data_IF_673495475455
#
_entry.id   IF_673495475455
#
_cell.length_a   1.000
_cell.length_b   1.000
_cell.length_c   1.000
_cell.angle_alpha   90.00
_cell.angle_beta   90.00
_cell.angle_gamma   90.00
#
_symmetry.space_group_name_H-M   'P 1'
#
loop_
_entity.id
_entity.type
_entity.pdbx_description
1 polymer ?
#
# COMPACT_ATOMS: atom_id res chain seq x y z
N UNK A 1 57.20 -129.79 -22.55
CA UNK A 1 56.31 -130.44 -23.42
C UNK A 1 55.78 -129.05 -23.82
N UNK A 2 56.13 -127.93 -24.36
CA UNK A 2 55.44 -128.10 -25.90
C UNK A 2 53.98 -127.73 -25.91
N UNK A 3 53.72 -126.47 -26.73
CA UNK A 3 53.62 -125.46 -27.93
C UNK A 3 52.97 -125.11 -28.02
N UNK A 4 52.53 -123.23 -27.23
CA UNK A 4 52.48 -121.99 -28.52
C UNK A 4 51.16 -122.36 -29.07
N UNK A 5 50.18 -121.64 -29.14
CA UNK A 5 49.75 -120.33 -30.03
C UNK A 5 48.40 -120.09 -30.09
N UNK A 6 48.04 -118.59 -30.29
CA UNK A 6 48.27 -117.40 -30.74
C UNK A 6 47.18 -116.56 -30.00
N UNK A 7 47.87 -115.31 -30.49
CA UNK A 7 46.86 -114.34 -30.40
C UNK A 7 46.29 -113.65 -31.16
N UNK A 8 44.60 -113.34 -30.82
CA UNK A 8 44.36 -112.02 -31.15
C UNK A 8 43.11 -111.43 -30.73
N UNK A 9 42.81 -110.13 -30.72
CA UNK A 9 41.99 -109.11 -30.49
C UNK A 9 41.97 -107.99 -29.92
N UNK A 10 42.73 -107.17 -30.04
CA UNK A 10 42.94 -105.99 -29.33
C UNK A 10 41.51 -105.27 -30.00
N UNK A 11 40.72 -104.38 -28.81
CA UNK A 11 39.66 -103.40 -29.45
C UNK A 11 39.87 -102.52 -29.70
N UNK A 12 40.31 -102.64 -31.04
CA UNK A 12 40.11 -100.99 -31.91
C UNK A 12 39.59 -100.04 -31.58
N UNK A 13 40.11 -98.91 -30.65
CA UNK A 13 39.03 -97.46 -30.78
C UNK A 13 38.11 -97.14 -29.87
N UNK A 14 38.23 -96.19 -29.09
CA UNK A 14 37.24 -95.83 -28.53
C UNK A 14 36.60 -95.01 -29.32
N UNK A 15 35.30 -95.67 -29.66
CA UNK A 15 34.05 -95.27 -30.70
C UNK A 15 33.65 -94.05 -30.50
N UNK A 16 34.37 -92.26 -31.21
CA UNK A 16 33.45 -91.41 -31.37
C UNK A 16 32.44 -91.79 -31.75
N UNK A 17 31.57 -92.24 -30.99
CA UNK A 17 30.16 -91.80 -30.98
C UNK A 17 29.88 -90.64 -30.74
N UNK A 18 29.28 -89.56 -31.61
CA UNK A 18 28.40 -88.81 -31.44
C UNK A 18 27.12 -89.01 -30.30
N UNK A 19 27.25 -88.83 -28.95
CA UNK A 19 26.54 -88.64 -28.35
C UNK A 19 25.59 -87.86 -28.36
N UNK A 20 24.36 -87.90 -29.60
CA UNK A 20 23.76 -86.84 -29.37
C UNK A 20 22.88 -86.41 -27.96
N UNK A 21 23.46 -87.01 -26.88
CA UNK A 21 22.97 -86.93 -25.06
C UNK A 21 23.69 -85.23 -24.70
N UNK A 22 25.00 -84.84 -25.55
CA UNK A 22 25.77 -83.49 -25.59
C UNK A 22 25.02 -82.12 -26.54
N UNK A 23 23.93 -82.93 -27.49
CA UNK A 23 23.52 -81.88 -28.18
C UNK A 23 22.32 -81.99 -27.76
N UNK A 24 21.78 -82.56 -27.07
CA UNK A 24 20.44 -82.81 -26.96
C UNK A 24 20.10 -82.19 -25.34
N UNK A 25 20.50 -83.20 -24.74
CA UNK A 25 20.49 -82.69 -23.07
C UNK A 25 21.23 -81.28 -22.42
N UNK A 26 21.77 -80.81 -23.00
CA UNK A 26 22.69 -79.36 -22.94
C UNK A 26 22.21 -78.39 -23.36
N UNK A 27 21.43 -78.28 -24.69
CA UNK A 27 21.08 -77.77 -25.35
C UNK A 27 20.17 -76.92 -25.13
N UNK A 28 18.85 -78.72 -24.68
CA UNK A 28 17.50 -78.45 -23.63
C UNK A 28 17.49 -77.67 -22.46
N UNK A 29 18.65 -77.89 -21.81
CA UNK A 29 19.03 -77.32 -20.42
C UNK A 29 19.25 -76.09 -20.58
N UNK A 30 20.16 -75.64 -21.74
CA UNK A 30 20.50 -74.19 -21.70
C UNK A 30 19.73 -72.90 -22.09
N UNK A 31 18.71 -73.99 -23.54
CA UNK A 31 17.51 -73.06 -23.68
C UNK A 31 16.30 -72.87 -22.75
N UNK A 32 16.26 -73.84 -21.92
CA UNK A 32 15.22 -73.58 -20.93
C UNK A 32 15.83 -72.50 -19.72
N UNK A 33 17.40 -72.81 -18.75
CA UNK A 33 17.67 -71.63 -18.83
C UNK A 33 17.86 -70.00 -19.56
N UNK A 34 18.08 -70.38 -20.37
CA UNK A 34 18.00 -68.76 -21.29
C UNK A 34 16.72 -68.19 -21.05
N UNK A 35 15.99 -69.29 -21.54
CA UNK A 35 14.24 -68.75 -21.39
C UNK A 35 13.34 -68.13 -20.20
N UNK A 36 14.12 -68.45 -18.75
CA UNK A 36 13.95 -68.38 -18.02
C UNK A 36 14.76 -66.94 -17.53
N UNK A 37 15.65 -66.37 -17.88
CA UNK A 37 16.58 -65.68 -17.65
C UNK A 37 16.26 -64.71 -18.60
N UNK A 38 15.69 -65.16 -19.62
CA UNK A 38 15.38 -63.75 -20.81
C UNK A 38 14.08 -63.21 -19.90
N UNK A 39 13.17 -64.06 -19.53
CA UNK A 39 11.79 -63.62 -18.74
C UNK A 39 12.06 -62.61 -18.35
N UNK A 40 12.54 -63.28 -16.76
CA UNK A 40 12.65 -62.40 -15.79
C UNK A 40 13.97 -61.45 -15.76
N UNK A 41 14.94 -61.79 -16.05
CA UNK A 41 15.77 -60.29 -15.82
C UNK A 41 15.62 -59.58 -16.99
N UNK A 42 15.02 -60.20 -18.27
CA UNK A 42 14.74 -59.17 -19.39
C UNK A 42 13.77 -57.94 -19.07
N UNK A 43 12.59 -58.40 -17.95
CA UNK A 43 11.59 -57.84 -17.49
C UNK A 43 11.74 -57.18 -16.44
N UNK A 44 12.60 -57.13 -15.78
CA UNK A 44 12.89 -56.60 -14.71
C UNK A 44 13.85 -55.09 -15.25
N UNK A 45 14.98 -56.00 -16.48
CA UNK A 45 15.66 -54.39 -16.68
C UNK A 45 14.93 -53.70 -18.10
N UNK A 46 13.91 -54.10 -18.51
CA UNK A 46 12.77 -53.05 -19.32
C UNK A 46 12.10 -52.54 -18.66
N UNK A 47 12.09 -53.16 -17.21
CA UNK A 47 10.59 -52.01 -16.49
C UNK A 47 11.83 -51.19 -15.92
N UNK A 48 13.21 -50.82 -15.30
CA UNK A 48 14.13 -50.19 -14.99
C UNK A 48 13.88 -49.00 -16.09
N UNK A 49 14.61 -49.46 -17.42
CA UNK A 49 15.07 -48.72 -18.46
C UNK A 49 13.75 -48.20 -19.19
N UNK A 50 12.11 -48.55 -19.24
CA UNK A 50 11.11 -47.83 -19.36
C UNK A 50 10.95 -46.52 -18.06
N UNK A 51 11.40 -46.89 -16.58
CA UNK A 51 11.10 -45.88 -15.55
C UNK A 51 11.90 -44.51 -15.92
N UNK A 52 13.19 -44.95 -16.51
CA UNK A 52 13.85 -43.92 -16.51
C UNK A 52 14.13 -43.16 -17.79
N UNK A 53 13.09 -43.95 -18.96
CA UNK A 53 13.03 -42.98 -19.93
C UNK A 53 11.89 -42.00 -19.52
N UNK A 54 10.72 -42.37 -18.47
CA UNK A 54 9.52 -41.53 -18.15
C UNK A 54 9.95 -40.59 -17.45
N UNK A 55 11.05 -40.74 -16.40
CA UNK A 55 11.56 -39.99 -15.43
C UNK A 55 12.37 -38.47 -16.50
N UNK A 56 13.12 -39.37 -17.93
CA UNK A 56 13.45 -38.11 -18.00
C UNK A 56 12.85 -37.55 -18.88
N UNK A 57 11.81 -38.01 -19.57
CA UNK A 57 10.45 -37.37 -20.18
C UNK A 57 9.93 -36.16 -19.22
N UNK A 58 9.67 -37.02 -18.25
CA UNK A 58 8.72 -35.88 -17.04
C UNK A 58 9.68 -35.12 -16.77
N UNK A 59 10.76 -34.99 -16.28
CA UNK A 59 11.46 -33.60 -15.95
C UNK A 59 11.78 -33.11 -17.32
N UNK A 60 12.34 -33.18 -18.41
CA UNK A 60 12.32 -32.80 -19.33
C UNK A 60 11.23 -31.18 -19.79
N UNK A 61 9.79 -32.09 -19.83
CA UNK A 61 8.60 -31.55 -20.10
C UNK A 61 8.29 -30.43 -18.65
N UNK A 62 8.58 -30.96 -17.00
CA UNK A 62 7.97 -29.71 -16.39
C UNK A 62 9.06 -28.68 -16.34
N UNK A 63 10.75 -29.08 -16.55
CA UNK A 63 11.52 -28.33 -16.87
C UNK A 63 11.28 -27.11 -18.18
N UNK A 64 10.64 -27.84 -19.45
CA UNK A 64 10.25 -26.34 -20.52
C UNK A 64 8.57 -25.61 -20.11
N UNK A 65 8.19 -26.76 -19.18
CA UNK A 65 6.56 -25.82 -18.41
C UNK A 65 7.14 -24.85 -17.42
N UNK A 66 8.09 -24.89 -16.75
CA UNK A 66 8.46 -24.22 -16.34
C UNK A 66 9.31 -22.83 -16.50
N UNK A 67 10.09 -23.47 -17.43
CA UNK A 67 10.93 -22.48 -18.58
C UNK A 67 9.51 -21.27 -19.02
N UNK A 68 8.23 -21.75 -19.90
CA UNK A 68 7.43 -21.04 -19.91
C UNK A 68 6.71 -20.20 -18.78
N UNK A 69 6.61 -20.75 -17.88
CA UNK A 69 6.00 -19.98 -16.62
C UNK A 69 7.16 -19.08 -16.19
N UNK A 70 7.95 -19.03 -16.08
CA UNK A 70 9.21 -18.45 -15.94
C UNK A 70 8.97 -16.74 -16.62
N UNK A 71 8.98 -17.23 -17.58
CA UNK A 71 8.86 -16.26 -19.31
C UNK A 71 7.36 -15.63 -19.48
N UNK A 72 6.49 -16.25 -19.12
CA UNK A 72 5.22 -15.45 -19.07
C UNK A 72 4.86 -14.54 -17.77
N UNK A 73 5.42 -15.12 -16.59
CA UNK A 73 5.66 -14.38 -15.15
C UNK A 73 6.54 -13.22 -15.66
N UNK A 74 7.59 -13.39 -16.24
CA UNK A 74 8.67 -12.37 -16.40
C UNK A 74 8.25 -10.99 -17.42
N UNK A 75 7.26 -11.55 -18.43
CA UNK A 75 6.46 -10.02 -18.91
C UNK A 75 5.79 -9.77 -18.90
N UNK A 76 4.39 -10.35 -17.55
CA UNK A 76 3.72 -9.91 -16.96
C UNK A 76 4.35 -8.71 -15.82
N UNK A 77 5.55 -9.41 -15.33
CA UNK A 77 6.05 -8.23 -14.59
C UNK A 77 6.49 -7.07 -15.21
N UNK A 78 7.41 -7.04 -16.32
CA UNK A 78 7.28 -6.02 -17.40
C UNK A 78 6.48 -5.15 -17.67
N UNK A 79 5.41 -5.77 -18.11
CA UNK A 79 4.06 -4.71 -18.38
C UNK A 79 3.47 -4.05 -17.04
N UNK A 80 3.24 -4.70 -16.16
CA UNK A 80 3.43 -4.37 -14.16
C UNK A 80 4.32 -3.09 -14.39
N UNK A 81 5.69 -3.40 -14.62
CA UNK A 81 6.16 -1.97 -14.41
C UNK A 81 6.42 -1.22 -15.16
N UNK A 82 6.24 -1.62 -16.49
CA UNK A 82 5.86 0.18 -17.18
C UNK A 82 4.36 0.35 -17.00
N UNK A 83 3.62 0.35 -16.95
CA UNK A 83 2.28 0.54 -16.46
C UNK A 83 2.65 1.61 -15.09
N UNK A 84 3.57 0.52 -13.83
CA UNK A 84 3.67 1.11 -12.82
C UNK A 84 4.46 2.73 -12.78
N UNK A 85 5.39 2.67 -13.66
CA UNK A 85 6.00 3.94 -14.12
C UNK A 85 5.56 4.73 -14.94
N UNK A 86 4.63 4.28 -16.12
CA UNK A 86 3.75 5.63 -16.33
C UNK A 86 2.70 6.33 -15.44
N UNK A 87 1.89 5.45 -14.22
CA UNK A 87 1.51 5.75 -13.62
C UNK A 87 1.91 6.79 -12.46
N UNK A 88 3.07 6.31 -12.05
CA UNK A 88 4.35 6.95 -11.29
C UNK A 88 4.07 8.81 -12.04
N UNK A 89 4.30 8.64 -13.21
CA UNK A 89 4.89 10.20 -13.82
C UNK A 89 3.42 10.42 -13.99
N UNK A 90 2.48 10.25 -14.48
CA UNK A 90 0.93 11.03 -14.33
C UNK A 90 1.00 11.23 -12.73
N UNK A 91 1.30 10.57 -11.87
CA UNK A 91 1.36 11.19 -10.45
C UNK A 91 2.18 12.43 -10.27
N UNK A 92 3.12 12.28 -10.70
CA UNK A 92 4.13 13.62 -10.69
C UNK A 92 3.42 14.44 -11.15
N UNK A 93 3.13 14.59 -11.94
CA UNK A 93 3.12 15.93 -13.41
C UNK A 93 1.56 16.45 -12.66
N UNK A 94 0.26 15.32 -12.08
CA UNK A 94 -0.52 15.62 -11.54
C UNK A 94 -0.49 16.64 -10.48
N UNK A 95 0.32 16.22 -9.63
CA UNK A 95 1.32 16.74 -8.14
C UNK A 95 1.71 17.94 -8.29
N UNK A 96 2.40 18.50 -9.39
CA UNK A 96 2.99 19.78 -9.46
C UNK A 96 1.81 20.78 -9.85
N UNK A 97 0.86 20.25 -10.43
CA UNK A 97 -0.20 20.78 -11.07
C UNK A 97 -1.28 21.21 -9.95
N UNK A 98 -1.39 20.16 -8.95
CA UNK A 98 -2.68 20.53 -7.89
C UNK A 98 -1.83 21.23 -6.98
N UNK A 99 -0.20 21.18 -6.66
CA UNK A 99 0.33 22.26 -5.54
C UNK A 99 0.57 23.75 -6.06
N UNK A 100 0.51 23.97 -7.23
CA UNK A 100 0.18 25.05 -8.41
C UNK A 100 -1.15 25.18 -7.68
N UNK A 101 -1.98 25.18 -7.92
CA UNK A 101 -3.61 25.63 -8.23
C UNK A 101 -3.53 25.68 -6.48
N UNK A 102 -3.69 24.86 -5.60
CA UNK A 102 -3.47 25.07 -4.31
C UNK A 102 -2.48 26.43 -3.37
N UNK A 103 -1.54 26.37 -4.22
CA UNK A 103 -0.37 27.49 -3.84
C UNK A 103 -1.65 29.26 -4.43
N UNK A 104 -2.39 28.78 -5.21
CA UNK A 104 -3.05 30.10 -6.13
C UNK A 104 -4.07 30.33 -5.23
N UNK A 105 -4.46 29.04 -4.77
CA UNK A 105 -5.89 29.55 -3.87
C UNK A 105 -5.73 30.21 -2.67
N UNK A 106 -4.64 29.11 -1.69
CA UNK A 106 -3.85 29.73 -0.59
C UNK A 106 -3.49 31.58 -0.55
N UNK A 107 -3.16 31.64 -1.59
CA UNK A 107 -2.90 33.06 -2.12
C UNK A 107 -4.00 34.10 -2.35
N UNK A 108 -5.04 33.98 -3.14
CA UNK A 108 -6.18 34.50 -3.22
C UNK A 108 -6.96 34.17 -1.93
N UNK A 109 -7.27 33.08 -0.94
CA UNK A 109 -7.74 33.55 0.10
C UNK A 109 -7.12 34.47 1.21
N UNK A 110 -5.55 34.32 1.09
CA UNK A 110 -4.79 34.98 2.07
C UNK A 110 -5.31 36.92 2.13
N UNK A 111 -5.57 37.32 0.53
CA UNK A 111 -5.32 38.30 0.41
C UNK A 111 -6.73 38.76 0.45
N UNK A 112 -8.10 38.03 0.47
CA UNK A 112 -9.11 38.63 1.08
C UNK A 112 -9.22 38.63 2.41
N UNK A 113 -8.41 37.67 3.07
CA UNK A 113 -8.64 37.85 4.67
C UNK A 113 -7.42 38.43 4.97
N UNK A 114 -6.50 39.14 4.10
CA UNK A 114 -6.31 40.54 4.53
C UNK A 114 -6.93 41.70 4.10
N UNK A 115 -7.65 41.97 3.42
CA UNK A 115 -8.29 42.82 2.71
C UNK A 115 -9.94 42.86 4.07
N UNK A 116 -10.40 42.01 4.22
CA UNK A 116 -11.36 41.96 5.94
C UNK A 116 -11.02 42.31 6.58
N UNK A 117 -9.72 41.41 7.40
CA UNK A 117 -8.81 42.17 8.24
C UNK A 117 -8.70 44.05 8.18
N UNK A 118 -8.24 44.22 7.32
CA UNK A 118 -7.99 46.28 7.19
C UNK A 118 -9.62 46.57 7.03
N UNK A 119 -10.42 46.31 6.83
CA UNK A 119 -11.75 46.14 7.27
C UNK A 119 -12.23 46.37 8.40
N UNK A 120 -11.98 45.33 9.39
CA UNK A 120 -12.53 44.95 10.08
C UNK A 120 -11.39 46.11 11.53
N UNK A 121 -10.62 46.14 11.10
CA UNK A 121 -9.45 47.24 11.51
C UNK A 121 -9.45 48.59 11.47
N UNK A 122 -10.53 49.62 10.75
CA UNK A 122 -11.05 50.46 10.08
C UNK A 122 -12.00 50.32 11.33
N UNK A 123 -13.13 49.55 10.92
CA UNK A 123 -14.46 49.57 11.65
C UNK A 123 -14.24 50.01 13.00
N UNK A 124 -13.30 48.79 13.50
CA UNK A 124 -12.66 49.00 15.01
C UNK A 124 -12.37 50.11 15.18
N UNK A 125 -11.46 50.77 14.86
CA UNK A 125 -10.86 52.28 15.09
C UNK A 125 -11.51 52.98 15.16
N UNK A 126 -12.87 53.56 14.12
CA UNK A 126 -14.26 54.20 14.35
C UNK A 126 -15.01 54.06 15.66
N UNK A 127 -15.29 52.76 15.81
CA UNK A 127 -15.81 52.10 16.88
C UNK A 127 -15.61 52.88 18.56
N UNK A 128 -14.02 52.79 18.63
CA UNK A 128 -13.18 53.21 19.96
C UNK A 128 -12.99 54.38 19.65
N UNK A 129 -12.80 55.29 18.79
CA UNK A 129 -13.09 56.55 18.81
C UNK A 129 -14.72 57.42 19.52
N UNK A 130 -15.22 56.61 18.46
CA UNK A 130 -16.55 57.03 19.23
C UNK A 130 -16.75 56.98 20.67
N UNK A 131 -16.50 55.63 21.08
CA UNK A 131 -16.42 55.22 22.49
C UNK A 131 -15.54 56.15 23.58
N UNK A 132 -14.42 56.22 23.17
CA UNK A 132 -13.68 57.36 23.88
C UNK A 132 -14.07 58.64 23.95
N UNK A 133 -14.60 59.37 22.88
CA UNK A 133 -15.03 60.46 23.02
C UNK A 133 -16.39 60.42 24.01
N UNK A 134 -17.28 59.45 23.52
CA UNK A 134 -18.83 59.31 24.64
C UNK A 134 -18.10 59.21 25.83
N UNK A 135 -16.79 58.11 26.16
CA UNK A 135 -16.37 58.52 27.69
C UNK A 135 -16.23 59.89 28.03
N UNK A 136 -15.20 60.62 27.30
CA UNK A 136 -14.83 61.81 27.58
C UNK A 136 -15.75 63.02 28.22
N UNK A 137 -16.58 62.73 27.19
CA UNK A 137 -17.30 63.68 27.03
C UNK A 137 -18.85 63.71 28.43
N UNK A 138 -18.74 62.63 28.65
CA UNK A 138 -19.51 62.08 29.98
C UNK A 138 -18.73 62.40 31.45
N UNK A 139 -17.49 62.26 31.16
CA UNK A 139 -16.77 62.71 32.23
C UNK A 139 -16.66 64.01 32.84
N UNK A 140 -16.53 64.80 31.53
CA UNK A 140 -16.56 65.99 31.27
C UNK A 140 -18.27 67.03 31.59
N UNK A 141 -19.05 66.26 31.82
CA UNK A 141 -20.22 66.53 32.35
C UNK A 141 -20.69 66.48 33.20
N UNK A 142 -19.96 64.87 33.92
CA UNK A 142 -19.53 64.98 35.81
C UNK A 142 -18.98 65.58 35.98
N UNK A 143 -17.99 66.26 35.73
CA UNK A 143 -17.23 67.66 36.01
C UNK A 143 -17.94 68.52 36.35
N UNK A 144 -18.53 68.93 34.87
CA UNK A 144 -18.85 70.44 35.06
C UNK A 144 -20.46 70.44 35.87
N UNK A 145 -20.96 69.27 36.19
CA UNK A 145 -21.83 68.95 37.26
C UNK A 145 -21.85 68.93 38.49
N UNK A 146 -20.37 68.51 38.83
CA UNK A 146 -20.02 68.46 40.39
C UNK A 146 -19.38 70.22 40.52
N UNK A 147 -18.53 71.13 39.60
CA UNK A 147 -18.68 72.59 39.76
C UNK A 147 -19.96 72.98 39.82
N UNK A 148 -20.99 73.03 39.47
CA UNK A 148 -22.35 73.70 39.29
C UNK A 148 -22.65 73.22 40.72
N UNK A 149 -22.85 72.04 41.25
CA UNK A 149 -23.37 71.90 42.69
C UNK A 149 -22.54 72.41 43.77
N UNK A 150 -21.51 72.53 43.62
CA UNK A 150 -20.25 73.43 44.23
C UNK A 150 -20.33 74.45 44.66
N UNK A 151 -20.62 75.37 43.11
CA UNK A 151 -21.03 76.46 42.68
C UNK A 151 -22.20 76.92 43.55
N UNK A 152 -23.72 76.36 43.19
CA UNK A 152 -24.62 76.26 43.54
C UNK A 152 -24.72 76.20 45.94
N UNK A 153 -24.00 74.96 45.96
CA UNK A 153 -23.96 74.95 47.49
C UNK A 153 -23.55 76.39 47.87
N UNK A 154 -22.83 77.10 47.52
CA UNK A 154 -21.79 78.23 48.05
C UNK A 154 -22.82 79.41 47.70
N UNK A 155 -24.11 79.36 46.60
CA UNK A 155 -24.56 80.51 46.65
C UNK A 155 -26.03 80.75 47.38
N UNK A 156 -26.44 79.41 47.80
CA UNK A 156 -27.83 79.08 48.51
C UNK A 156 -28.20 79.95 49.20
N UNK A 157 -28.93 80.81 49.21
CA UNK A 157 -29.05 81.87 50.62
C UNK A 157 -30.50 81.54 50.09
N UNK A 158 -31.63 82.21 51.40
CA UNK A 158 -32.54 82.21 51.91
C UNK A 158 -33.28 82.79 50.95
N UNK A 159 -32.90 83.68 50.19
CA UNK A 159 -33.58 84.79 49.04
C UNK A 159 -33.52 83.98 47.47
N UNK A 160 -32.33 83.65 47.47
CA UNK A 160 -31.96 82.69 46.45
C UNK A 160 -33.03 81.26 46.47
N UNK A 161 -32.95 80.72 47.51
CA UNK A 161 -33.85 79.68 47.26
C UNK A 161 -35.75 79.91 47.10
N UNK A 162 -36.06 81.37 47.81
CA UNK A 162 -37.05 81.36 47.71
C UNK A 162 -38.00 82.24 46.11
N UNK A 163 -36.60 82.35 45.48
CA UNK A 163 -36.68 82.89 44.08
C UNK A 163 -36.87 81.32 43.02
N UNK A 164 -36.43 81.02 43.67
CA UNK A 164 -36.19 79.47 42.51
C UNK A 164 -37.21 78.63 42.69
N UNK A 165 -38.01 78.74 44.05
CA UNK A 165 -38.94 77.74 44.52
C UNK A 165 -40.47 78.87 43.80
N UNK A 166 -40.74 80.02 43.68
CA UNK A 166 -41.61 80.43 43.10
C UNK A 166 -41.63 80.81 41.77
N UNK A 167 -40.09 80.74 41.09
CA UNK A 167 -40.42 80.30 39.83
C UNK A 167 -40.87 78.73 39.41
N UNK A 168 -40.25 78.14 40.15
CA UNK A 168 -40.94 76.23 39.98
C UNK A 168 -42.44 76.48 40.26
N UNK A 169 -42.91 77.26 40.81
CA UNK A 169 -44.58 77.28 41.01
C UNK A 169 -44.75 78.38 39.92
N UNK A 170 -44.80 79.07 39.04
CA UNK A 170 -45.17 79.76 38.33
C UNK A 170 -44.91 78.75 37.36
N UNK A 171 -43.93 78.42 36.49
CA UNK A 171 -43.92 77.16 35.62
C UNK A 171 -44.62 75.64 35.88
N UNK A 172 -45.20 75.40 37.14
CA UNK A 172 -45.93 74.23 37.20
C UNK A 172 -47.63 75.11 37.19
N UNK A 173 -47.50 76.56 37.27
CA UNK A 173 -49.26 77.19 37.39
C UNK A 173 -49.41 77.14 35.96
N UNK A 174 -48.32 77.58 34.76
CA UNK A 174 -48.87 77.80 33.19
C UNK A 174 -48.22 76.46 32.57
N UNK A 175 -48.08 75.19 33.59
CA UNK A 175 -48.17 73.45 32.85
C UNK A 175 -49.88 73.28 33.14
N UNK A 176 -50.31 73.82 32.00
CA UNK A 176 -51.60 73.29 31.78
C UNK A 176 -52.13 72.30 31.00
N UNK A 177 -52.33 70.99 32.13
CA UNK A 177 -53.05 69.64 31.33
C UNK A 177 -53.78 70.16 30.07
#
# INVERSE_FOLDING_TARGET
>A
MIIVTLFTQIPLGESFGFNFNIFETNIINLSVVIAVVVSFVGNALRSLLENRKQTIVNNLEEADNKAKEAQEKLLKAKTRLESAKNKASEIKNQGAITAEQEKNQCISQMEQDALRLEQVKQETIQFQQQKAISQVSQQVITIALTKVREKLSNKLNPDFHSSVNNKNLALFTDYKV
#
